data_IF_150065722674
#
_entry.id   IF_150065722674
#
_cell.length_a   1.000
_cell.length_b   1.000
_cell.length_c   1.000
_cell.angle_alpha   90.00
_cell.angle_beta   90.00
_cell.angle_gamma   90.00
#
_symmetry.space_group_name_H-M   'P 1'
#
loop_
_entity.id
_entity.type
_entity.pdbx_description
1 polymer ?
#
# COMPACT_ATOMS: atom_id res chain seq x y z
N UNK A 1 4.79 14.11 18.41
CA UNK A 1 4.64 12.66 17.61
C UNK A 1 4.24 12.92 16.55
N UNK A 2 4.60 11.93 15.66
CA UNK A 2 4.55 12.07 14.20
C UNK A 2 2.66 11.59 14.42
N UNK A 3 2.12 13.00 13.43
CA UNK A 3 0.73 12.78 13.13
C UNK A 3 0.33 11.59 11.85
N UNK A 4 -0.57 10.81 11.88
CA UNK A 4 -1.15 10.11 10.34
C UNK A 4 -2.29 10.42 9.62
N UNK A 5 -2.38 10.46 8.64
CA UNK A 5 -3.73 10.57 7.98
C UNK A 5 -4.57 9.77 8.31
N UNK A 6 -6.15 10.07 8.80
CA UNK A 6 -7.04 9.70 8.71
C UNK A 6 -8.02 9.47 7.44
N UNK A 7 -8.33 8.85 6.88
CA UNK A 7 -9.40 8.90 5.58
C UNK A 7 -10.60 8.03 5.91
N UNK A 8 -11.33 8.68 6.45
CA UNK A 8 -12.85 8.47 6.22
C UNK A 8 -13.46 8.11 5.02
N UNK A 9 -13.67 6.78 4.13
CA UNK A 9 -14.06 6.68 3.18
C UNK A 9 -15.14 5.81 2.82
N UNK A 10 -16.59 6.24 2.44
CA UNK A 10 -18.05 5.20 2.35
C UNK A 10 -18.20 4.95 0.85
N UNK A 11 -18.62 3.91 0.40
CA UNK A 11 -19.08 4.03 -1.04
C UNK A 11 -19.22 2.74 -1.83
N UNK A 12 -19.18 2.95 -3.04
CA UNK A 12 -18.91 1.55 -3.83
C UNK A 12 -16.60 1.54 -3.67
N UNK A 13 -16.26 0.60 -4.26
CA UNK A 13 -14.93 0.48 -3.96
C UNK A 13 -14.32 1.43 -4.90
N UNK A 14 -14.59 1.82 -5.81
CA UNK A 14 -14.30 3.24 -6.62
C UNK A 14 -14.49 4.55 -5.84
N UNK A 15 -15.50 4.43 -5.44
CA UNK A 15 -15.42 5.81 -4.27
C UNK A 15 -14.32 5.72 -3.13
N UNK A 16 -14.39 5.07 -2.77
CA UNK A 16 -13.76 4.81 -1.44
C UNK A 16 -12.04 4.66 -1.93
N UNK A 17 -11.90 4.12 -3.09
CA UNK A 17 -10.61 4.53 -3.86
C UNK A 17 -10.03 5.97 -4.30
N UNK A 18 -11.19 6.68 -4.76
CA UNK A 18 -11.18 7.61 -4.96
C UNK A 18 -10.80 8.99 -3.94
N UNK A 19 -11.52 8.86 -2.73
CA UNK A 19 -11.57 9.22 -1.49
C UNK A 19 -10.43 9.60 -1.07
N UNK A 20 -9.57 8.32 -1.18
CA UNK A 20 -8.50 7.84 -0.66
C UNK A 20 -7.17 8.25 -1.64
N UNK A 21 -7.20 8.10 -2.37
CA UNK A 21 -6.25 8.61 -3.67
C UNK A 21 -6.29 10.34 -3.50
N UNK A 22 -7.54 10.75 -3.39
CA UNK A 22 -6.90 12.30 -3.48
C UNK A 22 -6.81 12.55 -2.42
N UNK A 23 -7.20 11.84 -0.88
CA UNK A 23 -6.68 12.95 0.41
C UNK A 23 -5.37 12.68 0.78
N UNK A 24 -4.85 11.41 -0.09
CA UNK A 24 -3.25 10.96 0.31
C UNK A 24 -2.16 11.44 -0.95
N UNK A 25 -2.76 11.86 -1.99
CA UNK A 25 -2.30 12.04 -3.58
C UNK A 25 -0.60 12.05 -3.46
N UNK A 26 -0.22 13.14 -2.75
CA UNK A 26 1.13 13.63 -1.98
C UNK A 26 2.01 12.31 -1.88
N UNK A 27 1.53 11.63 -1.08
CA UNK A 27 2.27 10.58 -0.09
C UNK A 27 2.05 9.37 -1.76
N UNK A 28 0.94 9.01 -2.11
CA UNK A 28 1.00 7.87 -3.46
C UNK A 28 1.92 8.43 -4.38
N UNK A 29 1.95 9.54 -4.84
CA UNK A 29 2.93 10.01 -5.94
C UNK A 29 4.22 9.63 -5.32
N UNK A 30 4.73 10.09 -4.31
CA UNK A 30 5.80 9.92 -3.23
C UNK A 30 6.43 8.47 -3.42
N UNK A 31 5.96 8.02 -3.24
CA UNK A 31 5.65 5.89 -2.63
C UNK A 31 6.21 5.69 -4.84
N UNK A 32 5.16 6.23 -5.56
CA UNK A 32 5.47 5.85 -7.53
C UNK A 32 6.96 6.45 -7.53
N UNK A 33 7.50 7.45 -7.46
CA UNK A 33 8.87 7.92 -7.31
C UNK A 33 9.30 6.71 -6.36
N UNK A 34 9.69 6.87 -5.30
CA UNK A 34 10.43 5.83 -4.79
C UNK A 34 10.95 4.42 -4.63
N UNK A 35 9.56 3.87 -5.44
CA UNK A 35 9.89 2.71 -6.15
C UNK A 35 9.90 2.30 -7.62
N UNK A 36 9.51 3.16 -8.25
CA UNK A 36 9.40 2.91 -9.55
C UNK A 36 10.09 4.40 -10.78
N UNK A 37 10.51 5.10 -9.54
CA UNK A 37 11.16 6.49 -10.95
C UNK A 37 12.68 5.95 -10.99
N UNK A 38 13.12 5.00 -10.52
CA UNK A 38 14.42 4.44 -11.23
C UNK A 38 14.20 3.12 -11.62
N UNK A 39 13.28 2.81 -11.90
CA UNK A 39 13.07 1.03 -12.70
C UNK A 39 12.57 1.63 -14.05
N UNK A 40 12.97 0.14 -14.44
CA UNK A 40 12.19 0.13 -16.52
C UNK A 40 10.71 0.08 -16.13
N UNK A 41 9.80 0.72 -16.01
CA UNK A 41 8.40 0.68 -15.79
C UNK A 41 7.86 -0.62 -16.65
N UNK A 42 8.18 -0.44 -17.66
CA UNK A 42 7.67 -1.64 -19.01
C UNK A 42 8.01 -3.08 -18.39
N UNK A 43 8.96 -3.43 -17.84
CA UNK A 43 9.43 -4.57 -16.95
C UNK A 43 8.92 -4.59 -15.56
N UNK A 44 8.34 -3.30 -15.00
CA UNK A 44 7.95 -3.15 -13.70
C UNK A 44 6.09 -4.08 -13.93
N UNK A 45 5.94 -3.44 -14.99
CA UNK A 45 4.09 -3.22 -15.43
C UNK A 45 3.81 -4.61 -16.00
N UNK A 46 4.46 -5.54 -16.77
CA UNK A 46 4.56 -6.94 -17.14
C UNK A 46 4.06 -7.91 -15.77
N UNK A 47 4.85 -7.82 -14.92
CA UNK A 47 4.71 -8.51 -13.46
C UNK A 47 3.21 -8.03 -13.10
N UNK A 48 2.98 -6.91 -13.01
CA UNK A 48 1.36 -6.54 -12.45
C UNK A 48 0.17 -7.10 -13.60
N UNK A 49 0.19 -7.23 -14.47
CA UNK A 49 -0.27 -7.98 -15.65
C UNK A 49 -0.72 -8.92 -14.89
N UNK A 50 -0.40 -10.16 -15.22
CA UNK A 50 -0.67 -11.19 -14.35
C UNK A 50 -1.04 -11.26 -12.84
N UNK A 51 -0.64 -10.70 -12.24
CA UNK A 51 -1.57 -10.45 -10.68
C UNK A 51 -2.73 -9.48 -11.00
N UNK A 52 -3.45 -8.86 -12.20
CA UNK A 52 -4.27 -8.28 -12.27
C UNK A 52 -5.37 -9.17 -12.78
N UNK A 53 -5.04 -10.38 -14.00
CA UNK A 53 -5.56 -11.08 -14.35
C UNK A 53 -6.02 -12.27 -13.23
N UNK A 54 -5.05 -12.58 -12.25
CA UNK A 54 -5.98 -13.38 -11.12
C UNK A 54 -6.77 -12.61 -9.84
N UNK A 55 -6.49 -11.23 -9.71
CA UNK A 55 -7.76 -10.52 -9.04
C UNK A 55 -8.93 -10.33 -9.32
N UNK A 56 -8.70 -10.28 -11.26
CA UNK A 56 -10.14 -9.97 -11.87
C UNK A 56 -11.31 -11.11 -11.73
N UNK A 57 -10.33 -12.57 -11.84
CA UNK A 57 -11.34 -13.81 -11.32
C UNK A 57 -11.81 -13.63 -10.19
N UNK A 58 -11.08 -13.31 -9.38
CA UNK A 58 -11.37 -13.85 -7.37
C UNK A 58 -11.77 -12.25 -6.93
N UNK A 59 -11.45 -11.23 -7.05
CA UNK A 59 -11.54 -10.21 -6.17
C UNK A 59 -11.89 -9.09 -6.62
N UNK A 60 -12.83 -9.03 -8.17
CA UNK A 60 -13.17 -7.60 -9.32
C UNK A 60 -12.95 -6.24 -8.50
N UNK A 61 -13.60 -6.42 -7.60
CA UNK A 61 -13.80 -4.88 -6.91
C UNK A 61 -12.55 -4.36 -6.42
N UNK A 62 -11.52 -5.01 -6.10
CA UNK A 62 -10.21 -4.08 -5.58
C UNK A 62 -9.38 -4.01 -7.08
N UNK A 63 -9.47 -4.04 -8.25
CA UNK A 63 -9.35 -3.03 -9.48
C UNK A 63 -10.05 -1.91 -9.49
N UNK A 64 -11.25 -2.20 -9.02
CA UNK A 64 -12.22 -0.54 -9.23
C UNK A 64 -11.80 0.43 -8.47
N UNK A 65 -11.34 -0.54 -6.63
CA UNK A 65 -11.02 0.65 -5.85
C UNK A 65 -9.31 0.88 -6.13
N UNK A 66 -8.88 -0.16 -7.13
CA UNK A 66 -6.98 0.60 -7.36
C UNK A 66 -7.41 1.77 -8.51
N UNK A 67 -8.25 1.30 -9.33
CA UNK A 67 -8.84 2.73 -10.40
C UNK A 67 -8.61 3.79 -9.65
N UNK A 68 -10.17 3.61 -8.69
CA UNK A 68 -10.28 4.94 -7.87
C UNK A 68 -9.18 5.62 -7.54
N UNK A 69 -8.43 4.84 -6.54
CA UNK A 69 -6.79 5.29 -5.99
C UNK A 69 -6.05 6.13 -6.95
N UNK A 70 -5.94 5.66 -8.20
CA UNK A 70 -5.42 6.10 -9.22
C UNK A 70 -5.59 7.81 -9.93
N UNK A 71 -7.16 7.52 -10.01
CA UNK A 71 -8.12 8.73 -10.69
C UNK A 71 -7.77 9.87 -9.51
N UNK A 72 -7.97 9.19 -7.99
CA UNK A 72 -7.94 10.44 -6.71
C UNK A 72 -6.68 10.91 -6.73
N UNK A 73 -5.12 9.99 -6.99
CA UNK A 73 -4.34 10.56 -6.73
C UNK A 73 -3.16 10.92 -8.23
N UNK A 74 -4.23 11.00 -9.60
CA UNK A 74 -3.83 11.51 -10.55
C UNK A 74 -2.62 10.88 -11.31
N UNK A 75 -2.50 9.61 -10.78
CA UNK A 75 -1.10 8.40 -11.45
C UNK A 75 -1.52 7.57 -12.65
N UNK A 76 -1.03 6.69 -13.15
CA UNK A 76 -0.94 5.76 -14.03
C UNK A 76 -1.47 4.84 -13.69
N UNK A 77 -3.06 3.83 -13.60
CA UNK A 77 -3.36 2.62 -13.13
C UNK A 77 -2.67 1.80 -13.34
N UNK A 78 -1.66 1.32 -13.94
CA UNK A 78 -0.43 0.09 -13.72
C UNK A 78 0.32 0.71 -12.57
N UNK A 79 0.56 2.18 -12.44
CA UNK A 79 1.91 2.10 -11.14
C UNK A 79 0.68 2.07 -9.99
N UNK A 80 -0.69 2.45 -9.59
CA UNK A 80 -1.54 2.24 -8.37
C UNK A 80 -1.33 0.78 -8.50
N UNK A 81 -1.65 -0.37 -9.11
CA UNK A 81 -1.73 -1.83 -9.14
C UNK A 81 0.05 -1.92 -8.60
N UNK A 82 1.04 -1.62 -9.43
CA UNK A 82 1.97 -2.12 -8.39
C UNK A 82 2.56 -1.66 -7.15
N UNK A 83 1.66 -0.48 -6.78
CA UNK A 83 2.19 -0.40 -5.55
C UNK A 83 1.40 -1.36 -4.02
N UNK A 84 0.35 -2.30 -4.78
CA UNK A 84 -0.39 -3.23 -4.08
C UNK A 84 0.30 -4.27 -4.18
N UNK A 85 0.85 -4.75 -5.52
CA UNK A 85 1.33 -6.19 -5.82
C UNK A 85 2.51 -6.02 -6.26
N UNK A 86 3.03 -5.35 -6.66
CA UNK A 86 4.80 -4.93 -6.98
C UNK A 86 5.82 -5.41 -6.06
N UNK A 87 5.73 -5.99 -4.72
CA UNK A 87 6.31 -6.13 -3.92
C UNK A 87 6.82 -7.81 -3.80
N UNK A 88 5.58 -8.41 -4.54
CA UNK A 88 6.02 -9.98 -5.02
C UNK A 88 6.60 -10.23 -5.59
N UNK A 89 7.40 -9.48 -6.51
CA UNK A 89 8.10 -8.93 -7.23
C UNK A 89 9.73 -10.03 -7.17
N UNK A 90 10.52 -10.56 -7.82
CA UNK A 90 11.68 -11.33 -7.65
C UNK A 90 12.81 -10.52 -6.86
N UNK A 91 12.89 -9.30 -7.57
CA UNK A 91 13.99 -8.47 -6.78
C UNK A 91 13.49 -7.56 -5.91
N UNK A 92 12.53 -7.62 -5.20
CA UNK A 92 11.98 -6.68 -4.40
C UNK A 92 12.51 -7.30 -3.01
N UNK A 93 12.88 -6.87 -1.76
CA UNK A 93 14.15 -7.29 -0.78
C UNK A 93 12.80 -7.61 0.23
N UNK A 94 12.81 -8.78 0.56
CA UNK A 94 11.36 -8.94 1.71
C UNK A 94 11.95 -8.18 3.11
N UNK A 95 10.47 -7.51 3.80
CA UNK A 95 10.52 -6.67 5.16
C UNK A 95 10.54 -7.51 5.40
N UNK A 96 11.41 -7.14 6.57
CA UNK A 96 11.58 -7.99 8.63
C UNK A 96 9.92 -7.47 9.06
N UNK A 97 9.78 -8.51 9.80
CA UNK A 97 8.64 -8.41 10.84
C UNK A 97 8.59 -8.97 11.98
N UNK A 98 8.08 -9.23 13.27
CA UNK A 98 8.12 -9.52 14.15
C UNK A 98 6.09 -8.52 14.85
N UNK A 99 5.89 -10.17 15.12
CA UNK A 99 4.26 -10.14 15.63
C UNK A 99 4.06 -10.84 16.51
N UNK A 100 3.12 -10.12 17.64
CA UNK A 100 2.80 -11.00 18.50
C UNK A 100 0.93 -10.81 18.79
N UNK A 101 0.43 -12.11 19.59
CA UNK A 101 -0.47 -11.97 19.77
C UNK A 101 -0.83 -12.48 21.54
N UNK A 102 -2.02 -11.88 22.34
CA UNK A 102 -1.92 -12.40 23.74
C UNK A 102 -3.95 -12.15 23.80
N UNK A 103 -3.84 -13.54 24.13
CA UNK A 103 -5.10 -14.29 24.37
C UNK A 103 -5.43 -13.29 25.76
N UNK A 104 -7.16 -13.06 25.74
CA UNK A 104 -7.73 -12.67 27.42
C UNK A 104 -7.19 -13.45 28.39
N UNK A 105 -6.80 -15.08 28.03
CA UNK A 105 -6.14 -15.37 29.52
C UNK A 105 -5.08 -15.50 29.77
N UNK A 106 -4.57 -14.72 29.30
CA UNK A 106 -2.74 -14.00 29.52
C UNK A 106 -2.91 -12.65 29.80
N UNK A 107 -3.94 -12.28 30.28
CA UNK A 107 -4.39 -10.62 30.24
C UNK A 107 -4.73 -10.09 31.57
N UNK A 108 -4.40 -9.10 32.22
CA UNK A 108 -5.49 -8.67 33.42
C UNK A 108 -6.56 -8.20 33.55
N UNK A 109 -7.04 -7.36 32.14
CA UNK A 109 -8.32 -7.08 32.18
C UNK A 109 -8.88 -8.24 31.20
N UNK A 110 -8.50 -9.04 30.35
CA UNK A 110 -9.38 -10.49 29.82
C UNK A 110 -9.44 -9.29 27.80
N UNK A 111 -8.38 -8.38 28.04
CA UNK A 111 -8.36 -7.49 26.36
C UNK A 111 -7.51 -8.43 25.13
N UNK A 112 -8.29 -8.54 24.16
CA UNK A 112 -6.79 -9.21 23.01
C UNK A 112 -6.07 -8.41 23.00
N UNK A 113 -4.89 -8.37 22.79
CA UNK A 113 -3.96 -7.24 22.22
C UNK A 113 -3.23 -8.39 21.39
N UNK A 114 -3.04 -7.49 20.35
CA UNK A 114 -2.65 -7.62 18.73
C UNK A 114 -1.45 -6.69 18.23
N UNK A 115 -0.32 -7.27 18.11
CA UNK A 115 0.88 -6.12 17.28
C UNK A 115 1.66 -6.67 16.52
N UNK A 116 2.40 -5.82 15.71
CA UNK A 116 3.84 -6.18 14.46
C UNK A 116 4.24 -4.67 14.34
N UNK A 117 5.85 -4.97 14.86
CA UNK A 117 6.89 -4.52 14.43
C UNK A 117 7.07 -4.72 12.83
N UNK A 118 6.92 -3.90 11.85
CA UNK A 118 7.52 -3.94 10.32
C UNK A 118 8.92 -2.95 9.81
N UNK A 119 9.63 -3.58 9.82
CA UNK A 119 11.34 -3.09 9.44
C UNK A 119 11.34 -2.78 7.85
N UNK A 120 11.06 -1.92 7.79
CA UNK A 120 11.11 -1.64 5.88
C UNK A 120 12.74 -2.14 5.72
N UNK A 121 12.48 -2.54 4.56
CA UNK A 121 13.69 -2.77 3.56
C UNK A 121 15.10 -1.49 3.58
N UNK A 122 16.45 -2.03 3.30
CA UNK A 122 17.25 -0.39 3.48
C UNK A 122 16.57 0.19 2.04
N UNK A 123 16.92 1.57 2.54
CA UNK A 123 16.51 2.65 1.75
C UNK A 123 15.09 3.54 1.62
N UNK A 124 13.65 2.89 2.41
CA UNK A 124 12.14 3.22 2.63
C UNK A 124 12.49 4.63 4.08
N UNK A 125 13.40 4.00 4.46
CA UNK A 125 13.81 5.54 5.65
C UNK A 125 14.29 6.76 5.57
N UNK A 126 14.83 6.87 4.42
CA UNK A 126 15.07 7.94 3.66
C UNK A 126 14.56 9.35 3.69
N UNK A 127 13.42 9.04 3.69
CA UNK A 127 12.18 10.18 2.86
C UNK A 127 11.22 10.92 4.40
N UNK A 128 12.22 10.83 5.36
CA UNK A 128 10.81 10.93 6.82
C UNK A 128 11.57 12.12 7.77
N UNK A 129 12.67 12.32 7.11
CA UNK A 129 12.83 13.79 8.20
C UNK A 129 13.69 14.72 6.83
N UNK A 130 12.56 15.55 6.70
CA UNK A 130 12.51 16.82 5.59
C UNK A 130 11.56 17.80 5.70
N UNK A 131 11.06 17.77 6.72
CA UNK A 131 9.66 18.79 6.42
C UNK A 131 10.79 20.15 7.24
N UNK A 132 11.35 20.72 6.29
CA UNK A 132 12.03 22.50 6.82
C UNK A 132 10.66 23.18 6.38
#
# INVERSE_FOLDING_TARGET
MAEFPVVDATGSPYEVGRVHGAAVAGMVRAEVEARLGGQDRDVAFRYVADVQAFVKDWAPHLLDEVRGIADGAGIDQRAALWLQWGTAAPDVRPEECTSFAVGPEFTGDGTVYAGLRRAPGPGAMEMRCGVR
#
